data_IF_884160745353
#
_entry.id   IF_884160745353
#
_cell.length_a   1.000
_cell.length_b   1.000
_cell.length_c   1.000
_cell.angle_alpha   90.00
_cell.angle_beta   90.00
_cell.angle_gamma   90.00
#
_symmetry.space_group_name_H-M   'P 1'
#
loop_
_entity.id
_entity.type
_entity.pdbx_description
1 polymer ?
#
# COMPACT_ATOMS: atom_id res chain seq x y z
N UNK A 1 19.71 21.41 -24.18
CA UNK A 1 20.12 23.01 -24.30
C UNK A 1 21.59 22.84 -24.36
N UNK A 2 22.54 23.48 -25.59
CA UNK A 2 23.41 22.95 -26.34
C UNK A 2 24.72 22.81 -25.15
N UNK A 3 24.60 24.31 -24.10
CA UNK A 3 25.27 24.54 -22.77
C UNK A 3 25.64 23.23 -21.98
N UNK A 4 24.68 22.37 -21.83
CA UNK A 4 24.84 20.84 -20.85
C UNK A 4 25.54 19.80 -21.81
N UNK A 5 25.25 19.68 -22.90
CA UNK A 5 25.85 18.94 -24.12
C UNK A 5 27.63 19.34 -24.24
N UNK A 6 27.95 20.47 -24.09
CA UNK A 6 29.40 20.44 -23.97
C UNK A 6 30.07 20.26 -23.12
N UNK A 7 29.10 20.58 -21.54
CA UNK A 7 29.85 19.67 -20.15
C UNK A 7 29.96 18.56 -19.78
N UNK A 8 28.79 17.49 -20.19
CA UNK A 8 28.56 17.08 -20.03
C UNK A 8 29.00 15.31 -21.00
N UNK A 9 28.75 15.71 -22.22
CA UNK A 9 28.73 15.30 -23.59
C UNK A 9 27.70 14.36 -24.08
N UNK A 10 27.48 13.76 -25.01
CA UNK A 10 26.13 13.19 -25.90
C UNK A 10 25.31 12.87 -24.73
N UNK A 11 25.84 12.07 -23.80
CA UNK A 11 24.75 11.62 -22.58
C UNK A 11 23.62 12.41 -21.81
N UNK A 12 24.06 14.05 -22.42
CA UNK A 12 23.39 15.15 -22.07
C UNK A 12 22.17 15.50 -22.90
N UNK A 13 22.01 14.90 -24.19
CA UNK A 13 21.07 15.06 -25.10
C UNK A 13 19.47 15.41 -24.49
N UNK A 14 19.02 13.92 -23.29
CA UNK A 14 17.40 14.39 -22.82
C UNK A 14 17.48 15.20 -21.75
N UNK A 15 18.86 15.99 -21.32
CA UNK A 15 19.22 17.18 -20.26
C UNK A 15 19.65 16.23 -19.01
N UNK A 16 20.56 17.37 -18.17
CA UNK A 16 21.19 16.84 -16.85
C UNK A 16 20.54 17.73 -15.70
N UNK A 17 20.73 16.46 -14.54
CA UNK A 17 19.84 17.14 -13.41
C UNK A 17 21.16 17.20 -12.44
N UNK A 18 21.65 18.45 -12.01
CA UNK A 18 22.71 18.41 -11.17
C UNK A 18 22.05 18.56 -9.66
N UNK A 19 22.87 17.73 -8.98
CA UNK A 19 23.12 17.46 -7.92
C UNK A 19 23.51 17.80 -6.96
N UNK A 20 23.42 19.36 -6.33
CA UNK A 20 24.72 20.05 -5.34
C UNK A 20 24.45 19.82 -4.14
N UNK A 21 24.80 18.86 -3.40
CA UNK A 21 24.91 18.59 -1.57
C UNK A 21 25.08 19.48 -0.93
N UNK A 22 24.04 19.65 0.03
CA UNK A 22 24.69 20.66 1.21
C UNK A 22 25.73 20.06 2.20
N UNK A 23 26.55 21.43 2.32
CA UNK A 23 28.31 21.49 2.73
C UNK A 23 27.76 22.13 4.06
N UNK A 24 29.10 21.68 5.31
CA UNK A 24 28.92 22.47 5.87
C UNK A 24 29.49 24.27 5.96
N UNK A 25 29.46 24.57 6.82
CA UNK A 25 29.47 26.42 6.78
C UNK A 25 30.31 26.12 7.75
N UNK A 26 31.53 27.08 7.74
CA UNK A 26 32.38 27.64 8.38
C UNK A 26 31.48 28.65 10.04
N UNK A 27 31.52 28.28 11.16
CA UNK A 27 31.08 28.93 12.10
C UNK A 27 30.38 28.22 13.12
N UNK A 28 29.54 28.53 14.30
CA UNK A 28 29.27 27.49 15.32
C UNK A 28 28.47 26.46 14.94
N UNK A 29 28.18 25.31 15.42
CA UNK A 29 27.15 24.24 14.86
C UNK A 29 25.92 24.72 14.91
N UNK A 30 25.17 24.00 13.99
CA UNK A 30 23.83 23.96 13.71
C UNK A 30 23.15 23.36 13.34
N UNK A 31 22.45 22.82 14.27
CA UNK A 31 21.24 21.96 14.49
C UNK A 31 20.00 21.85 14.12
N UNK A 32 19.57 21.53 12.85
CA UNK A 32 18.09 21.49 12.40
C UNK A 32 17.34 20.21 12.67
N UNK A 33 15.94 20.09 13.13
CA UNK A 33 15.26 19.00 12.93
C UNK A 33 14.09 19.58 12.02
N UNK A 34 13.52 18.42 11.31
CA UNK A 34 12.41 18.55 10.22
C UNK A 34 11.56 17.36 10.49
N UNK A 35 10.37 17.55 10.80
CA UNK A 35 9.12 16.56 10.91
C UNK A 35 8.08 17.11 10.40
N UNK A 36 8.09 16.12 9.31
CA UNK A 36 6.78 15.98 7.92
C UNK A 36 6.06 14.89 8.49
N UNK A 37 4.32 14.92 8.49
CA UNK A 37 3.33 14.28 9.02
C UNK A 37 2.38 14.40 7.65
N UNK A 38 1.99 13.21 7.10
CA UNK A 38 1.22 13.30 6.17
C UNK A 38 0.08 12.37 6.66
N UNK A 39 -1.33 12.57 6.31
CA UNK A 39 -2.28 11.86 6.89
C UNK A 39 -2.91 11.54 5.32
N UNK A 40 -3.71 9.96 4.99
CA UNK A 40 -3.93 9.00 4.14
C UNK A 40 -5.27 8.61 5.04
N UNK A 41 -6.61 9.61 4.23
CA UNK A 41 -7.36 8.51 5.02
C UNK A 41 -8.22 7.34 3.82
N UNK A 42 -8.63 6.28 4.88
CA UNK A 42 -8.84 4.84 3.97
C UNK A 42 -10.37 5.39 2.62
N UNK A 43 -10.57 4.55 1.59
CA UNK A 43 -11.55 5.47 1.04
C UNK A 43 -13.30 4.62 2.04
N UNK A 44 -14.56 5.07 1.12
CA UNK A 44 -15.42 4.80 2.03
C UNK A 44 -16.68 4.52 0.42
N UNK A 45 -17.48 3.92 0.82
CA UNK A 45 -18.65 3.29 0.18
C UNK A 45 -19.39 4.40 -0.62
N UNK A 46 -19.61 5.83 0.26
CA UNK A 46 -20.35 7.17 0.71
C UNK A 46 -19.49 8.21 -0.64
N UNK A 47 -18.37 7.36 -1.41
CA UNK A 47 -17.84 8.09 -2.63
C UNK A 47 -18.10 7.44 -3.77
N UNK A 48 -18.68 6.66 -3.70
CA UNK A 48 -19.24 5.93 -4.83
C UNK A 48 -20.59 5.88 -4.64
N UNK A 49 -21.15 4.97 -6.16
CA UNK A 49 -22.59 4.87 -6.46
C UNK A 49 -22.45 3.48 -6.39
N UNK A 50 -22.33 2.52 -5.38
CA UNK A 50 -22.16 0.95 -5.27
C UNK A 50 -23.41 0.59 -4.72
N UNK A 51 -24.45 -0.30 -5.24
CA UNK A 51 -25.12 -0.89 -4.05
C UNK A 51 -24.66 -1.70 -3.29
N UNK A 52 -25.67 -0.74 -1.43
CA UNK A 52 -25.30 -1.47 -0.56
C UNK A 52 -26.22 -3.25 -0.70
N UNK A 53 -26.28 -3.92 0.46
CA UNK A 53 -26.41 -5.22 0.29
C UNK A 53 -27.93 -5.36 0.37
N UNK A 54 -28.82 -4.75 0.80
CA UNK A 54 -29.84 -4.83 0.59
C UNK A 54 -30.67 -4.77 -0.94
N UNK A 55 -30.12 -3.56 -1.60
CA UNK A 55 -30.33 -3.13 -3.35
C UNK A 55 -29.71 -4.88 -3.86
N UNK A 56 -28.42 -4.93 -3.47
CA UNK A 56 -28.21 -5.92 -3.93
C UNK A 56 -28.79 -7.47 -3.86
N UNK A 57 -29.67 -7.79 -2.78
CA UNK A 57 -30.13 -9.17 -2.39
C UNK A 57 -31.99 -8.84 -3.75
N UNK A 58 -31.99 -7.77 -3.38
CA UNK A 58 -33.63 -7.31 -4.26
C UNK A 58 -33.13 -7.23 -5.93
N UNK A 59 -31.93 -6.77 -6.31
CA UNK A 59 -31.40 -7.64 -8.13
C UNK A 59 -31.47 -9.27 -7.91
N UNK A 60 -31.55 -9.85 -6.89
CA UNK A 60 -30.47 -10.96 -6.48
C UNK A 60 -31.86 -12.10 -6.59
N UNK A 61 -33.13 -11.64 -6.20
CA UNK A 61 -34.05 -12.10 -5.77
C UNK A 61 -35.41 -12.34 -7.06
N UNK A 62 -34.76 -10.96 -8.19
CA UNK A 62 -35.50 -11.08 -9.16
C UNK A 62 -35.17 -12.02 -10.28
N UNK A 63 -33.67 -11.86 -10.18
CA UNK A 63 -32.68 -13.01 -10.51
C UNK A 63 -33.05 -14.45 -10.73
N UNK A 64 -33.09 -14.63 -9.23
CA UNK A 64 -33.74 -16.00 -8.79
C UNK A 64 -35.32 -16.30 -9.48
N UNK A 65 -36.09 -15.49 -9.34
CA UNK A 65 -37.42 -15.57 -10.24
C UNK A 65 -37.54 -15.63 -11.73
N UNK A 66 -36.66 -14.53 -12.21
CA UNK A 66 -36.01 -14.97 -13.74
C UNK A 66 -35.77 -16.58 -14.30
N UNK A 67 -35.41 -17.11 -13.12
CA UNK A 67 -34.57 -18.36 -13.40
C UNK A 67 -33.45 -18.38 -13.99
N UNK A 68 -32.34 -17.03 -13.57
CA UNK A 68 -30.90 -16.46 -14.15
C UNK A 68 -30.08 -17.72 -13.51
N UNK A 69 -30.46 -18.07 -12.11
CA UNK A 69 -29.59 -19.00 -11.55
C UNK A 69 -29.91 -20.48 -11.46
N UNK A 70 -29.25 -21.08 -12.00
CA UNK A 70 -29.25 -22.31 -12.22
C UNK A 70 -28.58 -23.66 -10.80
N UNK A 71 -28.76 -24.21 -10.21
CA UNK A 71 -27.64 -24.57 -9.47
C UNK A 71 -27.58 -26.21 -9.69
N UNK A 72 -27.33 -26.74 -10.49
CA UNK A 72 -27.00 -27.39 -11.06
C UNK A 72 -25.99 -27.59 -11.83
N UNK A 73 -25.79 -25.69 -12.66
CA UNK A 73 -24.97 -25.74 -12.93
C UNK A 73 -23.72 -24.90 -11.90
N UNK A 74 -24.61 -24.70 -10.95
CA UNK A 74 -23.39 -23.80 -9.98
C UNK A 74 -22.27 -24.37 -9.29
N UNK A 75 -22.37 -26.03 -9.37
CA UNK A 75 -21.43 -26.94 -8.61
C UNK A 75 -19.87 -26.22 -8.24
N UNK A 76 -19.42 -25.86 -9.55
CA UNK A 76 -18.18 -25.01 -9.01
C UNK A 76 -18.70 -23.36 -8.48
N UNK A 77 -19.60 -23.12 -8.37
CA UNK A 77 -19.80 -21.46 -7.32
C UNK A 77 -20.68 -21.61 -6.45
N UNK A 78 -21.31 -23.09 -5.85
CA UNK A 78 -21.52 -23.76 -4.74
C UNK A 78 -21.63 -23.17 -3.85
N UNK A 79 -20.13 -23.14 -3.69
CA UNK A 79 -19.43 -22.30 -2.27
C UNK A 79 -19.34 -20.80 -2.05
N UNK A 80 -19.40 -20.04 -3.51
CA UNK A 80 -19.65 -18.35 -3.77
C UNK A 80 -21.21 -17.97 -3.96
N UNK A 81 -21.46 -16.28 -3.68
CA UNK A 81 -22.44 -15.65 -3.37
C UNK A 81 -23.77 -16.47 -2.55
N UNK A 82 -24.68 -15.26 -2.13
CA UNK A 82 -25.56 -15.63 -1.10
C UNK A 82 -26.52 -17.11 -1.15
N UNK A 83 -26.65 -17.27 -2.21
CA UNK A 83 -27.85 -18.78 -2.86
C UNK A 83 -26.87 -19.99 -3.00
N UNK A 84 -25.84 -19.60 -3.51
CA UNK A 84 -24.70 -20.87 -3.55
C UNK A 84 -24.17 -21.67 -2.21
N UNK A 85 -23.60 -20.34 -1.39
CA UNK A 85 -23.55 -20.48 -0.21
C UNK A 85 -24.77 -21.13 0.44
N UNK A 86 -25.87 -20.75 0.66
CA UNK A 86 -27.62 -21.39 1.28
C UNK A 86 -27.49 -22.94 1.09
N UNK A 87 -27.68 -22.99 -0.21
CA UNK A 87 -27.82 -24.33 -0.69
C UNK A 87 -26.98 -25.50 -0.12
N UNK A 88 -25.41 -25.15 -0.21
CA UNK A 88 -24.19 -25.36 0.41
C UNK A 88 -24.97 -26.05 1.42
N UNK A 89 -25.06 -25.13 2.56
CA UNK A 89 -25.19 -25.50 4.04
C UNK A 89 -26.36 -26.42 4.37
N UNK A 90 -27.37 -26.24 3.27
CA UNK A 90 -28.87 -26.88 3.42
C UNK A 90 -28.71 -28.82 2.87
N UNK A 91 -26.99 -28.49 2.25
CA UNK A 91 -26.81 -30.22 2.16
C UNK A 91 -25.61 -30.86 2.85
N UNK A 92 -25.31 -29.49 3.64
CA UNK A 92 -24.00 -29.99 4.22
C UNK A 92 -24.12 -30.52 6.05
N UNK A 93 -24.02 -31.58 6.05
CA UNK A 93 -24.41 -32.71 7.05
C UNK A 93 -23.17 -32.42 8.17
N UNK A 94 -23.27 -31.94 9.52
CA UNK A 94 -22.52 -31.54 10.17
C UNK A 94 -22.60 -33.00 11.02
N UNK A 95 -22.09 -33.63 11.49
CA UNK A 95 -21.84 -35.51 12.61
C UNK A 95 -21.50 -34.97 13.56
N UNK A 96 -21.01 -33.48 13.94
CA UNK A 96 -20.65 -33.57 15.33
C UNK A 96 -22.15 -33.02 15.82
N UNK A 97 -22.58 -31.94 15.75
CA UNK A 97 -23.90 -31.32 15.61
C UNK A 97 -25.58 -32.23 15.36
N UNK A 98 -24.86 -33.22 14.57
CA UNK A 98 -26.48 -33.94 14.16
C UNK A 98 -27.29 -33.55 13.26
N UNK A 99 -26.59 -32.50 12.67
CA UNK A 99 -27.41 -31.43 11.69
C UNK A 99 -27.32 -31.41 10.35
N UNK A 100 -27.96 -30.65 9.73
CA UNK A 100 -27.48 -30.43 8.65
C UNK A 100 -27.29 -28.49 9.14
N UNK A 101 -26.47 -27.92 8.33
CA UNK A 101 -25.62 -26.48 8.15
C UNK A 101 -27.13 -24.95 8.60
N UNK A 102 -28.13 -25.75 7.62
CA UNK A 102 -29.55 -24.76 7.59
C UNK A 102 -30.77 -25.51 7.38
N UNK A 103 -31.63 -25.69 7.77
CA UNK A 103 -32.77 -26.52 7.98
C UNK A 103 -33.25 -25.93 6.78
N UNK A 104 -33.84 -27.37 5.89
CA UNK A 104 -34.63 -27.24 4.33
C UNK A 104 -35.90 -26.61 4.84
N UNK A 105 -36.25 -25.72 4.93
CA UNK A 105 -37.57 -25.10 5.42
C UNK A 105 -37.63 -23.54 4.83
N UNK A 106 -38.69 -23.45 4.71
CA UNK A 106 -38.63 -21.87 3.73
C UNK A 106 -38.70 -20.64 4.56
N UNK A 107 -39.27 -21.17 6.00
CA UNK A 107 -38.64 -20.12 7.35
C UNK A 107 -36.60 -19.60 7.70
N UNK A 108 -36.19 -21.03 7.22
CA UNK A 108 -34.66 -21.30 7.67
C UNK A 108 -34.28 -20.04 6.61
N UNK A 109 -34.50 -20.52 5.46
CA UNK A 109 -34.25 -19.63 3.93
C UNK A 109 -34.38 -18.80 4.12
N UNK A 110 -35.28 -18.04 4.36
CA UNK A 110 -35.75 -16.41 4.68
C UNK A 110 -34.99 -15.68 5.47
N UNK A 111 -34.87 -16.54 6.58
CA UNK A 111 -33.58 -15.71 7.61
C UNK A 111 -32.61 -15.64 7.49
N UNK A 112 -31.87 -17.05 6.74
CA UNK A 112 -30.72 -16.57 6.07
C UNK A 112 -30.46 -15.68 4.81
N UNK A 113 -31.72 -15.48 3.82
CA UNK A 113 -31.72 -14.36 2.95
C UNK A 113 -31.78 -12.89 3.75
N UNK A 114 -32.65 -12.72 5.18
CA UNK A 114 -32.82 -12.07 5.67
C UNK A 114 -31.47 -11.19 6.09
N UNK A 115 -30.91 -12.03 6.66
CA UNK A 115 -29.62 -12.27 7.15
C UNK A 115 -28.39 -11.15 5.85
N UNK A 116 -28.33 -11.43 5.10
CA UNK A 116 -27.22 -11.08 3.92
C UNK A 116 -27.59 -9.71 3.42
N UNK A 117 -29.17 -9.27 3.52
CA UNK A 117 -29.99 -7.89 3.15
C UNK A 117 -29.48 -7.34 3.98
N UNK A 118 -28.64 -7.28 5.65
CA UNK A 118 -28.19 -6.56 6.66
C UNK A 118 -26.78 -6.46 6.91
N UNK A 119 -25.98 -7.59 5.58
CA UNK A 119 -24.61 -7.63 6.14
C UNK A 119 -23.65 -6.37 5.87
N UNK A 120 -23.82 -5.44 4.49
CA UNK A 120 -23.23 -4.72 4.46
C UNK A 120 -22.01 -4.89 4.14
N UNK A 121 -21.04 -5.72 4.08
CA UNK A 121 -19.54 -5.71 4.21
C UNK A 121 -18.83 -4.39 3.84
N UNK A 122 -17.97 -3.76 4.14
CA UNK A 122 -17.68 -2.71 4.25
C UNK A 122 -15.83 -3.32 3.81
N UNK A 123 -15.99 -3.69 2.75
CA UNK A 123 -14.28 -4.17 1.88
C UNK A 123 -13.23 -3.03 1.88
N UNK A 124 -13.32 -1.60 2.13
CA UNK A 124 -12.71 -0.72 2.34
C UNK A 124 -12.06 -0.94 3.72
N UNK A 125 -13.47 -1.49 4.57
CA UNK A 125 -12.34 -1.01 5.95
C UNK A 125 -11.59 -2.41 6.12
N UNK A 126 -12.48 -3.77 5.38
CA UNK A 126 -11.48 -5.07 5.46
C UNK A 126 -9.72 -4.42 5.12
N UNK A 127 -9.71 -4.03 3.79
CA UNK A 127 -8.28 -4.01 3.10
C UNK A 127 -8.07 -2.58 3.37
N UNK A 128 -7.91 -1.54 3.42
CA UNK A 128 -7.49 -0.42 3.95
C UNK A 128 -7.69 0.07 5.46
N UNK A 129 -7.01 0.92 6.01
CA UNK A 129 -6.64 1.39 7.29
C UNK A 129 -6.12 2.87 7.01
N UNK A 130 -6.77 3.82 7.37
CA UNK A 130 -6.34 5.58 7.68
C UNK A 130 -4.44 4.86 7.77
N UNK A 131 -3.59 5.71 7.75
CA UNK A 131 -2.33 5.82 7.78
C UNK A 131 -1.86 7.31 7.44
N UNK A 132 -0.99 7.47 8.21
CA UNK A 132 -0.39 8.67 8.74
C UNK A 132 1.54 8.26 8.56
N UNK A 133 1.93 8.72 7.64
CA UNK A 133 2.96 8.79 7.29
C UNK A 133 4.04 9.84 8.18
N UNK A 134 5.07 9.60 8.33
CA UNK A 134 6.15 10.34 9.42
C UNK A 134 7.30 10.52 8.72
N UNK A 135 7.87 11.46 8.64
CA UNK A 135 9.46 11.93 7.95
C UNK A 135 10.19 12.59 9.17
N UNK A 136 11.20 12.05 9.65
CA UNK A 136 11.94 12.91 10.91
C UNK A 136 13.43 13.07 10.57
N UNK A 137 14.02 14.20 10.21
CA UNK A 137 15.29 14.71 9.83
C UNK A 137 16.06 15.41 10.56
N UNK A 138 16.96 15.16 11.29
CA UNK A 138 18.17 15.88 12.07
C UNK A 138 19.25 16.09 11.25
N UNK A 139 19.64 17.64 11.07
CA UNK A 139 20.79 17.97 10.51
C UNK A 139 21.83 18.88 11.14
N UNK A 140 23.31 18.64 10.71
CA UNK A 140 24.09 19.29 11.81
C UNK A 140 25.00 19.98 10.92
N UNK A 141 25.73 21.03 10.94
CA UNK A 141 26.61 22.16 10.00
C UNK A 141 27.48 22.19 10.98
N UNK A 142 28.78 22.52 10.80
CA UNK A 142 29.73 23.12 11.84
C UNK A 142 30.79 22.96 11.10
N UNK A 143 31.81 23.57 11.30
CA UNK A 143 33.33 24.23 10.53
C UNK A 143 33.79 25.53 11.36
N UNK A 144 35.30 25.26 11.03
CA UNK A 144 36.03 26.49 10.67
C UNK A 144 36.65 26.93 9.48
N UNK A 145 37.35 27.51 9.47
CA UNK A 145 37.62 28.00 7.81
C UNK A 145 38.42 26.88 6.62
N UNK A 146 39.16 25.92 7.78
CA UNK A 146 39.81 24.85 7.29
C UNK A 146 39.25 23.62 7.05
N UNK A 147 38.00 23.36 8.08
CA UNK A 147 37.31 22.42 8.10
C UNK A 147 35.94 22.54 8.14
N UNK A 148 34.86 21.94 7.57
CA UNK A 148 33.67 22.05 7.70
C UNK A 148 32.95 20.65 7.37
N UNK A 149 31.79 20.51 7.93
CA UNK A 149 31.17 19.52 8.50
C UNK A 149 29.27 19.30 8.15
N UNK A 150 29.02 18.87 7.08
CA UNK A 150 27.92 19.06 7.05
C UNK A 150 27.08 17.08 7.49
N UNK A 151 26.24 16.78 8.12
CA UNK A 151 26.01 15.38 8.50
C UNK A 151 24.08 15.39 8.71
N UNK A 152 23.17 14.44 8.48
CA UNK A 152 22.09 14.20 8.60
C UNK A 152 21.74 13.49 8.67
N UNK A 153 20.41 12.36 9.19
CA UNK A 153 19.90 11.60 9.59
C UNK A 153 18.59 11.52 9.22
N UNK A 154 18.03 11.04 8.99
CA UNK A 154 16.17 10.75 8.03
C UNK A 154 16.08 9.28 8.73
N UNK A 155 14.81 9.58 9.44
CA UNK A 155 14.08 8.47 9.51
C UNK A 155 12.64 8.73 9.04
N UNK A 156 12.30 7.86 8.00
CA UNK A 156 10.69 7.54 7.40
C UNK A 156 10.11 6.41 7.53
N UNK A 157 9.24 6.44 8.37
CA UNK A 157 7.92 5.69 8.37
C UNK A 157 6.84 5.76 7.54
N UNK A 158 6.70 5.37 6.57
CA UNK A 158 5.44 5.18 5.44
C UNK A 158 4.64 3.63 5.08
N UNK A 159 3.49 3.95 5.77
CA UNK A 159 2.52 2.93 6.43
C UNK A 159 1.54 3.30 4.90
N UNK A 160 1.49 1.79 4.16
CA UNK A 160 0.41 2.40 3.18
C UNK A 160 -0.95 2.36 3.51
N UNK A 161 -1.62 2.70 2.58
CA UNK A 161 -3.30 2.79 2.64
C UNK A 161 -3.79 1.57 2.75
N UNK A 162 -3.40 0.30 1.92
CA UNK A 162 -3.44 -1.58 2.63
C UNK A 162 -2.64 -1.64 3.96
N UNK A 163 -3.74 -2.42 4.39
CA UNK A 163 -3.31 -3.01 5.38
C UNK A 163 -2.23 -3.83 5.49
N UNK A 164 -1.51 -3.46 6.33
CA UNK A 164 -0.03 -4.69 5.98
C UNK A 164 0.88 -4.16 5.10
N UNK A 165 0.66 -3.08 4.88
CA UNK A 165 1.51 -2.01 3.76
C UNK A 165 2.46 -1.28 4.37
N UNK A 166 3.74 -0.91 4.78
CA UNK A 166 4.99 -0.72 5.14
C UNK A 166 6.51 -0.52 4.34
N UNK A 167 6.65 1.20 4.63
CA UNK A 167 7.68 1.09 3.95
C UNK A 167 8.89 1.68 5.26
N UNK A 168 9.90 1.49 5.52
CA UNK A 168 10.28 2.22 6.61
C UNK A 168 12.12 2.42 5.96
N UNK A 169 12.46 3.68 6.30
CA UNK A 169 14.01 4.21 5.65
C UNK A 169 14.33 5.03 6.23
N UNK A 170 15.75 4.75 6.57
CA UNK A 170 17.01 4.97 7.62
C UNK A 170 17.60 5.48 6.36
N UNK A 171 18.39 7.07 6.51
CA UNK A 171 19.47 7.27 5.20
C UNK A 171 20.08 8.44 6.28
N UNK A 172 21.28 8.81 5.68
CA UNK A 172 22.27 8.97 7.16
C UNK A 172 23.54 9.70 5.85
N UNK A 173 24.00 11.09 6.19
CA UNK A 173 24.59 11.77 5.13
C UNK A 173 26.02 12.03 6.31
N UNK A 174 27.05 12.19 5.47
CA UNK A 174 27.97 12.82 5.96
C UNK A 174 28.44 13.70 4.88
N UNK A 175 29.32 14.63 4.85
CA UNK A 175 29.99 15.90 3.97
C UNK A 175 30.88 16.61 4.27
N UNK A 176 32.02 16.22 4.50
CA UNK A 176 33.08 16.78 5.24
C UNK A 176 34.34 17.15 4.07
N UNK A 177 34.51 18.64 4.17
CA UNK A 177 35.32 19.50 3.58
C UNK A 177 36.33 19.74 4.54
N UNK A 178 37.56 19.72 4.02
CA UNK A 178 39.18 19.63 4.71
C UNK A 178 40.27 20.46 3.63
N UNK A 179 40.23 21.95 4.23
CA UNK A 179 41.22 22.38 3.25
C UNK A 179 43.21 22.09 3.96
N UNK A 180 43.69 21.21 3.37
CA UNK A 180 45.08 21.39 3.69
C UNK A 180 46.06 22.44 3.78
N UNK A 181 45.44 22.99 2.65
CA UNK A 181 46.46 24.46 2.18
C UNK A 181 45.54 25.08 1.51
N UNK A 182 46.23 26.32 0.89
CA UNK A 182 45.61 27.20 -0.12
C UNK A 182 45.12 26.40 -1.35
N UNK A 183 46.17 25.22 -1.67
CA UNK A 183 46.09 24.73 -2.80
C UNK A 183 45.53 23.05 -3.17
N UNK A 184 45.22 22.65 -1.71
CA UNK A 184 44.86 20.80 -1.75
C UNK A 184 43.75 21.17 -0.55
N UNK A 185 42.42 20.72 -0.99
CA UNK A 185 41.15 20.41 -0.62
C UNK A 185 41.02 18.79 -0.72
N UNK A 186 40.41 18.66 0.40
CA UNK A 186 40.19 17.05 0.57
C UNK A 186 38.52 17.23 0.65
N UNK A 187 37.48 16.62 0.15
CA UNK A 187 36.20 16.72 0.17
C UNK A 187 35.92 15.44 0.19
N UNK A 188 34.86 14.73 1.45
CA UNK A 188 34.84 13.28 1.62
C UNK A 188 33.21 13.57 1.91
N UNK A 189 32.70 12.40 1.29
CA UNK A 189 31.10 12.62 1.03
C UNK A 189 30.67 10.97 0.85
N UNK A 190 29.65 10.87 2.15
CA UNK A 190 29.17 9.25 2.21
C UNK A 190 27.92 9.37 2.93
N UNK A 191 27.57 8.26 2.21
CA UNK A 191 25.76 8.53 2.13
C UNK A 191 25.21 7.09 2.38
N UNK A 192 24.65 6.49 3.32
CA UNK A 192 23.91 5.26 3.68
C UNK A 192 22.51 5.19 3.74
N UNK A 193 21.89 4.44 3.38
CA UNK A 193 20.46 4.00 3.23
C UNK A 193 20.11 2.40 3.64
N UNK A 194 19.36 2.28 4.71
CA UNK A 194 18.39 1.03 4.80
C UNK A 194 16.99 1.41 4.48
N UNK A 195 16.70 0.72 3.62
CA UNK A 195 14.90 0.03 3.50
C UNK A 195 14.74 -1.22 4.18
N UNK A 196 13.74 -1.33 4.84
CA UNK A 196 12.53 -1.97 5.03
C UNK A 196 10.66 -1.72 4.47
N UNK A 197 10.92 -2.89 3.73
CA UNK A 197 9.44 -2.71 3.32
C UNK A 197 8.54 -4.15 3.28
N UNK A 198 7.16 -3.93 3.61
CA UNK A 198 6.46 -4.58 3.86
C UNK A 198 5.27 -4.60 2.98
N UNK A 199 4.85 -5.54 2.23
CA UNK A 199 3.65 -5.41 1.37
C UNK A 199 2.64 -7.04 1.71
N UNK A 200 1.68 -6.55 1.67
CA UNK A 200 1.03 -7.58 1.56
C UNK A 200 0.91 -8.36 0.23
N UNK A 201 0.70 -9.62 -0.20
CA UNK A 201 0.72 -10.41 -1.19
C UNK A 201 0.71 -11.98 -1.34
N UNK A 202 0.43 -12.27 -2.33
CA UNK A 202 0.67 -14.05 -2.39
C UNK A 202 2.28 -14.47 -2.16
N UNK A 203 2.17 -15.95 -2.02
CA UNK A 203 3.64 -16.07 -1.85
C UNK A 203 4.68 -16.18 -2.96
N UNK A 204 4.13 -16.13 -4.03
CA UNK A 204 5.48 -15.92 -4.97
C UNK A 204 5.02 -14.45 -5.84
N UNK A 205 6.29 -13.92 -5.33
CA UNK A 205 6.97 -12.94 -5.29
C UNK A 205 8.59 -12.72 -6.19
N UNK A 206 8.65 -11.97 -7.03
CA UNK A 206 9.90 -11.97 -7.92
C UNK A 206 10.49 -10.55 -7.75
N UNK A 207 11.40 -10.08 -7.25
CA UNK A 207 12.10 -8.73 -7.51
C UNK A 207 13.19 -8.55 -8.30
N UNK A 208 13.09 -8.10 -9.40
CA UNK A 208 13.99 -7.52 -10.26
C UNK A 208 15.14 -6.72 -9.26
N UNK A 209 16.50 -7.48 -9.69
CA UNK A 209 17.72 -6.53 -9.16
C UNK A 209 17.95 -5.84 -9.97
N UNK A 210 17.80 -5.03 -10.64
CA UNK A 210 18.30 -4.06 -11.64
C UNK A 210 17.24 -2.98 -11.20
N UNK A 211 16.30 -3.55 -11.52
CA UNK A 211 15.32 -1.96 -11.19
C UNK A 211 14.32 -1.96 -10.12
N UNK A 212 14.63 -3.01 -8.94
CA UNK A 212 13.71 -2.87 -7.66
C UNK A 212 12.50 -3.23 -7.85
N UNK A 213 12.08 -3.56 -9.02
CA UNK A 213 10.56 -3.86 -9.39
C UNK A 213 10.12 -5.13 -8.99
N UNK A 214 8.81 -4.95 -8.17
CA UNK A 214 8.39 -6.63 -7.53
C UNK A 214 7.71 -6.52 -8.63
N UNK A 215 7.57 -8.53 -8.90
CA UNK A 215 6.17 -8.93 -9.87
C UNK A 215 5.84 -9.96 -8.62
N UNK A 216 4.63 -10.03 -9.19
CA UNK A 216 3.62 -10.96 -8.13
C UNK A 216 3.09 -12.18 -9.69
N UNK A 217 2.86 -13.51 -9.28
CA UNK A 217 2.19 -14.46 -10.10
C UNK A 217 0.83 -13.79 -10.41
N UNK A 218 0.11 -13.20 -9.39
CA UNK A 218 -1.35 -13.16 -8.94
C UNK A 218 -1.37 -12.08 -8.41
N UNK A 219 -1.57 -10.95 -8.70
CA UNK A 219 -1.77 -9.54 -8.04
C UNK A 219 -3.07 -9.33 -8.21
N UNK A 220 -3.83 -8.99 -6.82
CA UNK A 220 -5.47 -8.56 -6.87
C UNK A 220 -4.98 -7.47 -6.59
N UNK A 221 -6.13 -6.21 -7.09
CA UNK A 221 -5.97 -4.88 -6.73
C UNK A 221 -7.00 -4.93 -5.58
N UNK A 222 -6.84 -4.54 -4.58
CA UNK A 222 -7.56 -4.50 -3.14
C UNK A 222 -8.62 -3.20 -3.94
N UNK A 223 -8.21 -2.05 -4.49
CA UNK A 223 -9.08 -1.31 -5.07
C UNK A 223 -10.83 -1.78 -5.60
N UNK A 224 -9.75 -2.31 -6.58
CA UNK A 224 -10.38 -3.20 -7.46
C UNK A 224 -12.24 -4.41 -7.02
N UNK A 225 -11.43 -5.23 -5.88
CA UNK A 225 -11.92 -6.69 -5.09
C UNK A 225 -12.79 -5.23 -4.65
N UNK A 226 -13.13 -4.18 -3.66
CA UNK A 226 -14.04 -3.71 -2.72
C UNK A 226 -14.57 -2.87 -3.72
N UNK A 227 -14.16 -2.85 -4.99
CA UNK A 227 -15.60 -2.23 -5.65
C UNK A 227 -16.37 -2.90 -6.54
N UNK A 228 -15.86 -4.10 -6.81
CA UNK A 228 -16.40 -5.49 -7.51
C UNK A 228 -17.17 -6.52 -6.62
N UNK A 229 -16.31 -6.48 -5.12
CA UNK A 229 -17.00 -7.73 -4.50
C UNK A 229 -18.13 -7.59 -3.93
N UNK A 230 -19.30 -8.68 -4.02
CA UNK A 230 -20.45 -8.58 -3.17
C UNK A 230 -20.08 -8.49 -1.20
N UNK A 231 -21.36 -7.15 -1.22
CA UNK A 231 -21.45 -6.79 0.19
C UNK A 231 -22.31 -7.63 1.14
N UNK A 232 -23.47 -8.62 0.43
CA UNK A 232 -24.00 -9.79 1.13
C UNK A 232 -23.50 -10.94 1.48
#
# INVERSE_FOLDING_TARGET
DGSATSIYGARAMAGVIVVTTKRGKAGSARISYTGEFTMRLKPNYNQFNIMNSQEQMSVYREMMKGGFFSFMNSYRASASGVFGKMYHLMNEYDETNGRFGLANTQEAMNAYLREAEYRNTDWFDELFSNSIQMNHSISMSSGTDKAQYYTSFSFLDAPGGTKRSNVQRYTANINANYNISKKVSLNMIANASYRKQQAPGTGNQSTNAVTGAVSRDFDINPYSYALNSSRT
#
